data_IF_243941692857
#
_entry.id   IF_243941692857
#
_cell.length_a   1.000
_cell.length_b   1.000
_cell.length_c   1.000
_cell.angle_alpha   90.00
_cell.angle_beta   90.00
_cell.angle_gamma   90.00
#
_symmetry.space_group_name_H-M   'P 1'
#
loop_
_entity.id
_entity.type
_entity.pdbx_description
1 polymer ?
#
# COMPACT_ATOMS: atom_id res chain seq x y z
N UNK A 1 -22.72 -74.06 29.40
CA UNK A 1 -22.16 -73.03 27.81
C UNK A 1 -23.09 -71.96 27.72
N UNK A 2 -22.35 -70.70 28.54
CA UNK A 2 -21.94 -69.43 28.76
C UNK A 2 -21.81 -68.66 28.23
N UNK A 3 -21.94 -67.65 28.56
CA UNK A 3 -21.37 -66.09 28.36
C UNK A 3 -22.71 -65.76 27.13
N UNK A 4 -22.39 -63.99 27.10
CA UNK A 4 -22.94 -63.01 27.86
C UNK A 4 -23.57 -62.09 26.99
N UNK A 5 -24.57 -61.10 28.22
CA UNK A 5 -24.71 -59.75 27.88
C UNK A 5 -23.54 -58.97 27.85
N UNK A 6 -23.81 -57.92 26.41
CA UNK A 6 -22.73 -56.90 26.29
C UNK A 6 -23.73 -55.14 26.21
N UNK A 7 -24.16 -54.98 26.98
CA UNK A 7 -24.83 -53.64 26.12
C UNK A 7 -23.13 -52.71 25.95
N UNK A 8 -23.36 -51.91 24.93
CA UNK A 8 -22.33 -50.71 24.65
C UNK A 8 -23.39 -49.57 23.94
N UNK A 9 -23.14 -48.81 25.10
CA UNK A 9 -23.74 -47.52 23.95
C UNK A 9 -22.64 -46.99 23.43
N UNK A 10 -22.79 -46.71 22.11
CA UNK A 10 -21.89 -45.50 21.25
C UNK A 10 -22.91 -43.84 20.78
N UNK A 11 -22.56 -43.01 21.99
CA UNK A 11 -23.23 -41.59 21.86
C UNK A 11 -21.97 -41.38 20.99
N UNK A 12 -22.26 -41.12 19.35
CA UNK A 12 -21.56 -40.12 18.61
C UNK A 12 -21.59 -38.65 18.48
N UNK A 13 -21.43 -38.01 19.74
CA UNK A 13 -21.17 -36.80 19.50
C UNK A 13 -20.09 -36.00 18.94
N UNK A 14 -20.26 -35.73 17.29
CA UNK A 14 -19.72 -34.99 16.98
C UNK A 14 -20.17 -33.14 16.14
N UNK A 15 -19.64 -32.15 17.50
CA UNK A 15 -19.00 -31.08 17.10
C UNK A 15 -18.88 -30.85 15.68
N UNK A 16 -19.95 -30.37 14.56
CA UNK A 16 -19.47 -30.12 13.44
C UNK A 16 -19.63 -28.46 13.22
N UNK A 17 -18.68 -27.51 13.31
CA UNK A 17 -17.91 -26.47 13.23
C UNK A 17 -19.58 -25.54 12.38
N UNK A 18 -19.47 -24.24 13.02
CA UNK A 18 -19.65 -22.78 12.05
C UNK A 18 -19.48 -23.00 11.34
N UNK A 19 -20.17 -22.44 10.29
CA UNK A 19 -19.84 -21.74 8.39
C UNK A 19 -20.92 -20.67 8.87
N UNK A 20 -20.50 -19.36 9.21
CA UNK A 20 -20.39 -17.98 8.86
C UNK A 20 -19.91 -17.55 7.62
N UNK A 21 -20.26 -17.65 6.85
CA UNK A 21 -19.61 -17.08 5.56
C UNK A 21 -20.52 -15.58 5.47
N UNK A 22 -20.05 -14.77 6.09
CA UNK A 22 -20.73 -13.25 5.63
C UNK A 22 -19.96 -12.87 4.04
N UNK A 23 -20.40 -13.06 3.12
CA UNK A 23 -20.01 -12.64 1.98
C UNK A 23 -19.79 -10.91 2.30
N UNK A 24 -18.63 -10.20 2.64
CA UNK A 24 -18.19 -9.37 2.44
C UNK A 24 -18.10 -8.65 0.98
N UNK A 25 -18.60 -8.53 0.50
CA UNK A 25 -18.81 -7.84 -0.61
C UNK A 25 -17.57 -7.05 -0.88
N UNK A 26 -16.30 -7.26 -1.03
CA UNK A 26 -14.80 -6.63 -1.31
C UNK A 26 -14.95 -5.45 -2.77
N UNK A 27 -15.29 -4.60 -2.02
CA UNK A 27 -15.34 -3.36 -3.33
C UNK A 27 -13.72 -3.46 -3.45
N UNK A 28 -13.41 -3.33 -5.23
CA UNK A 28 -12.21 -3.56 -5.38
C UNK A 28 -11.79 -2.11 -5.48
N UNK A 29 -10.98 -2.06 -4.02
CA UNK A 29 -10.24 -1.01 -3.92
C UNK A 29 -8.82 -1.01 -5.42
N UNK A 30 -8.89 -0.10 -6.06
CA UNK A 30 -8.25 0.06 -7.02
C UNK A 30 -6.64 -0.31 -6.96
N UNK A 31 -5.86 -1.36 -7.18
CA UNK A 31 -4.89 -1.83 -7.22
C UNK A 31 -3.93 -0.57 -7.82
N UNK A 32 -3.16 0.23 -7.99
CA UNK A 32 -1.66 0.57 -8.74
C UNK A 32 -0.66 1.37 -8.20
N UNK A 33 0.49 0.95 -8.73
CA UNK A 33 1.57 1.64 -8.22
C UNK A 33 2.83 1.20 -9.11
N UNK A 34 2.92 2.31 -9.89
CA UNK A 34 4.22 2.80 -10.50
C UNK A 34 4.01 2.42 -11.70
N UNK A 35 3.79 1.08 -11.92
CA UNK A 35 3.10 0.35 -13.24
C UNK A 35 2.19 -0.38 -13.31
N UNK A 36 1.60 0.14 -14.49
CA UNK A 36 0.32 -0.65 -14.71
C UNK A 36 0.44 -1.79 -16.22
N UNK A 37 0.28 -2.73 -16.21
CA UNK A 37 0.15 -3.45 -17.77
C UNK A 37 1.74 -3.15 -18.19
N UNK A 38 2.76 -2.85 -17.34
CA UNK A 38 3.82 -2.35 -17.89
C UNK A 38 4.41 -1.38 -18.37
N UNK A 39 3.55 0.22 -18.39
CA UNK A 39 3.21 1.34 -18.23
C UNK A 39 3.11 2.34 -17.09
N UNK A 40 4.81 3.27 -16.92
CA UNK A 40 4.57 4.03 -16.03
C UNK A 40 2.98 4.54 -15.60
N UNK A 41 2.81 5.37 -14.45
CA UNK A 41 2.00 6.05 -14.28
C UNK A 41 2.04 7.05 -12.85
N UNK A 42 2.11 8.55 -13.20
CA UNK A 42 1.96 9.36 -12.29
C UNK A 42 0.91 9.23 -10.94
N UNK A 43 1.59 9.02 -9.94
CA UNK A 43 0.59 9.21 -8.40
C UNK A 43 0.18 10.76 -8.24
N UNK A 44 -0.76 10.75 -7.47
CA UNK A 44 -0.74 11.95 -6.45
C UNK A 44 -1.32 12.12 -5.27
N UNK A 45 -1.07 12.93 -4.63
CA UNK A 45 -1.79 12.75 -3.24
C UNK A 45 -2.59 13.75 -3.54
N UNK A 46 -3.95 13.99 -2.65
CA UNK A 46 -4.96 14.97 -3.59
C UNK A 46 -6.15 15.12 -2.19
N UNK A 47 -6.17 16.10 -1.48
CA UNK A 47 -6.82 17.13 -0.49
C UNK A 47 -7.76 17.97 -0.59
N UNK A 48 -9.01 17.29 -0.51
CA UNK A 48 -10.14 18.65 -0.54
C UNK A 48 -9.90 18.57 -2.73
N UNK A 49 -9.74 17.88 -3.43
CA UNK A 49 -9.93 18.12 -4.68
C UNK A 49 -8.75 19.00 -5.58
N UNK A 50 -7.60 19.28 -4.34
CA UNK A 50 -6.41 19.66 -4.89
C UNK A 50 -5.11 19.00 -4.82
N UNK A 51 -4.63 19.18 -5.87
CA UNK A 51 -2.99 17.90 -5.71
C UNK A 51 -1.95 19.17 -4.87
N UNK A 52 -1.50 18.15 -3.86
CA UNK A 52 -0.25 18.75 -3.20
C UNK A 52 0.87 18.11 -3.20
N UNK A 53 0.85 16.50 -3.57
CA UNK A 53 2.06 15.44 -3.84
C UNK A 53 2.04 15.34 -5.33
N UNK A 54 2.74 14.73 -6.19
CA UNK A 54 2.44 14.24 -7.43
C UNK A 54 3.99 13.15 -7.46
N UNK A 55 3.75 12.27 -8.04
CA UNK A 55 4.87 11.72 -8.16
C UNK A 55 5.17 11.17 -9.52
N UNK A 56 5.92 10.97 -10.31
CA UNK A 56 6.44 10.49 -11.95
C UNK A 56 7.11 10.07 -12.37
N UNK A 57 6.72 8.89 -12.19
CA UNK A 57 7.98 7.79 -12.50
C UNK A 57 8.47 8.06 -13.99
N UNK A 58 10.34 7.51 -13.79
CA UNK A 58 11.14 7.89 -15.17
C UNK A 58 10.46 7.08 -15.77
N UNK A 59 10.39 7.35 -17.61
CA UNK A 59 9.84 6.64 -18.53
C UNK A 59 10.93 5.29 -18.89
N UNK A 60 10.44 4.13 -18.87
CA UNK A 60 11.10 3.11 -18.89
C UNK A 60 11.59 2.24 -17.56
N UNK A 61 10.84 2.59 -16.70
CA UNK A 61 11.21 2.52 -15.15
C UNK A 61 10.67 0.79 -14.90
N UNK A 62 9.36 0.60 -15.88
CA UNK A 62 8.45 -0.63 -15.80
C UNK A 62 8.86 -1.22 -17.11
N UNK A 63 9.86 -1.90 -16.57
CA UNK A 63 10.51 -3.07 -17.63
C UNK A 63 10.81 -4.48 -17.73
N UNK A 64 10.43 -5.00 -16.30
CA UNK A 64 10.59 -5.92 -15.62
C UNK A 64 11.97 -6.18 -14.91
N UNK A 65 12.91 -5.19 -14.70
CA UNK A 65 14.74 -5.23 -14.47
C UNK A 65 14.36 -4.98 -12.81
N UNK A 66 13.63 -5.28 -12.06
CA UNK A 66 12.96 -4.83 -10.65
C UNK A 66 13.55 -3.86 -9.81
N UNK A 67 13.53 -2.49 -10.43
CA UNK A 67 14.27 -1.58 -10.70
C UNK A 67 13.19 0.20 -10.93
N UNK A 68 13.25 0.50 -9.92
CA UNK A 68 12.08 1.79 -10.04
C UNK A 68 12.46 3.06 -9.85
N UNK A 69 12.44 4.09 -10.62
CA UNK A 69 12.85 5.05 -10.32
C UNK A 69 11.73 6.33 -11.00
N UNK A 70 11.83 7.00 -10.31
CA UNK A 70 10.61 8.39 -9.73
C UNK A 70 10.95 9.85 -9.13
N UNK A 71 10.30 10.57 -10.00
CA UNK A 71 10.49 12.06 -9.21
C UNK A 71 9.02 12.34 -8.13
N UNK A 72 9.72 12.96 -7.36
CA UNK A 72 8.17 13.28 -6.20
C UNK A 72 8.48 15.04 -6.06
N UNK A 73 7.37 15.99 -5.90
CA UNK A 73 6.99 17.06 -5.55
C UNK A 73 6.01 17.61 -4.52
N UNK A 74 6.60 18.65 -4.01
CA UNK A 74 5.45 18.97 -3.18
C UNK A 74 4.92 20.49 -3.96
N UNK A 75 3.51 20.36 -4.49
CA UNK A 75 2.92 21.39 -5.09
C UNK A 75 2.69 22.87 -4.57
N UNK A 76 3.64 22.82 -2.47
CA UNK A 76 3.18 24.23 -1.75
C UNK A 76 4.99 23.95 -0.97
N UNK A 77 4.83 25.74 -1.61
CA UNK A 77 6.36 25.79 -0.48
C UNK A 77 5.81 25.91 1.15
N UNK A 78 7.30 25.70 1.66
CA UNK A 78 7.22 25.10 2.96
C UNK A 78 5.91 23.65 3.33
N UNK A 79 5.79 22.99 2.18
CA UNK A 79 5.32 21.55 2.59
C UNK A 79 5.97 20.99 1.96
N UNK A 80 6.63 19.49 2.50
CA UNK A 80 7.46 18.63 2.14
C UNK A 80 6.50 17.41 1.54
N UNK A 81 6.87 16.79 -0.46
CA UNK A 81 6.57 15.89 -0.05
C UNK A 81 7.67 15.03 0.64
N UNK A 82 7.18 13.39 0.46
CA UNK A 82 7.66 12.45 0.80
C UNK A 82 7.22 10.95 0.45
N UNK A 83 7.91 10.13 0.10
CA UNK A 83 7.72 8.92 -0.58
C UNK A 83 8.07 7.45 0.71
N UNK A 84 7.25 6.63 0.92
CA UNK A 84 7.49 6.03 2.29
C UNK A 84 7.06 4.38 0.98
N UNK A 85 8.02 3.72 0.97
CA UNK A 85 8.36 2.41 0.22
C UNK A 85 8.38 1.43 1.17
N UNK A 86 7.26 0.49 1.11
CA UNK A 86 7.35 -1.21 2.18
C UNK A 86 8.27 -1.94 0.93
N UNK A 87 9.41 -2.80 1.21
CA UNK A 87 9.51 -3.77 0.35
C UNK A 87 10.31 -4.75 1.39
N UNK A 88 9.51 -5.94 0.65
CA UNK A 88 9.90 -6.89 1.81
C UNK A 88 9.79 -7.25 3.18
N UNK A 89 8.92 -6.54 3.59
CA UNK A 89 8.60 -6.03 5.53
C UNK A 89 8.84 -4.98 5.76
N UNK A 90 9.77 -4.44 5.32
CA UNK A 90 10.66 -3.50 5.79
C UNK A 90 10.04 -1.91 5.09
N UNK A 91 10.18 -0.72 5.98
CA UNK A 91 9.84 0.05 5.20
C UNK A 91 11.15 1.29 5.32
N UNK A 92 11.27 1.95 4.08
CA UNK A 92 12.06 3.08 3.99
C UNK A 92 10.99 4.72 3.84
N UNK A 93 11.82 5.34 4.20
CA UNK A 93 11.46 6.80 4.24
C UNK A 93 12.22 7.93 3.00
N UNK A 94 11.70 8.50 2.13
CA UNK A 94 12.74 9.29 1.39
C UNK A 94 11.79 10.61 1.40
N UNK A 95 12.67 11.34 2.01
CA UNK A 95 12.01 13.36 2.08
C UNK A 95 12.67 13.94 1.15
N UNK A 96 11.54 14.77 0.74
CA UNK A 96 12.01 16.15 0.11
C UNK A 96 12.68 17.13 0.85
N UNK A 97 12.59 18.71 0.27
CA UNK A 97 12.52 19.83 0.89
C UNK A 97 11.32 20.19 1.74
N UNK A 98 11.03 21.50 2.08
CA UNK A 98 9.70 22.51 2.26
C UNK A 98 10.27 23.59 1.42
N UNK A 99 9.86 22.73 0.46
CA UNK A 99 10.07 23.90 -1.18
C UNK A 99 9.68 22.96 -1.80
N UNK A 100 9.12 23.58 -3.34
CA UNK A 100 8.20 22.96 -4.47
C UNK A 100 9.02 22.29 -5.66
N UNK A 101 10.50 21.86 -5.19
CA UNK A 101 11.63 21.32 -6.04
C UNK A 101 11.11 19.59 -6.14
N UNK A 102 11.57 19.13 -7.38
CA UNK A 102 11.58 17.74 -7.69
C UNK A 102 12.60 17.19 -7.21
N UNK A 103 12.60 15.54 -6.42
CA UNK A 103 13.10 14.82 -5.82
C UNK A 103 13.18 13.81 -6.75
N UNK A 104 14.51 13.19 -6.46
CA UNK A 104 14.70 11.86 -7.65
C UNK A 104 14.58 11.05 -5.83
N UNK A 105 14.17 9.90 -6.92
CA UNK A 105 13.94 8.30 -5.80
C UNK A 105 14.15 7.40 -7.02
N UNK A 106 15.29 6.41 -6.26
CA UNK A 106 15.05 5.40 -6.89
C UNK A 106 15.93 3.80 -5.69
N UNK A 107 14.89 2.74 -6.20
CA UNK A 107 14.54 1.31 -5.21
C UNK A 107 14.79 0.33 -5.88
N UNK A 108 15.93 -0.71 -5.36
CA UNK A 108 15.08 -2.09 -6.23
C UNK A 108 14.05 -2.78 -4.95
N UNK A 109 13.03 -3.37 -6.10
CA UNK A 109 11.85 -3.88 -5.92
C UNK A 109 12.44 -5.29 -5.78
N UNK A 110 12.46 -5.66 -4.44
CA UNK A 110 12.94 -7.43 -4.15
C UNK A 110 11.97 -8.34 -4.21
N UNK A 111 10.33 -7.59 -3.86
CA UNK A 111 9.44 -9.25 -4.06
C UNK A 111 8.10 -8.48 -5.06
N UNK A 112 8.68 -7.43 -5.83
CA UNK A 112 7.73 -7.53 -7.08
C UNK A 112 6.11 -7.23 -6.28
N UNK A 113 6.34 -6.56 -5.19
CA UNK A 113 4.97 -6.38 -4.33
C UNK A 113 5.16 -5.12 -3.37
N UNK A 114 6.58 -4.10 -3.84
CA UNK A 114 6.47 -2.91 -3.34
C UNK A 114 5.17 -1.73 -2.72
N UNK A 115 5.08 -1.73 -1.66
CA UNK A 115 4.30 -0.44 -1.19
C UNK A 115 4.49 0.76 -1.24
N UNK A 116 4.06 2.05 -1.62
CA UNK A 116 3.94 3.20 -1.82
C UNK A 116 3.40 3.89 -1.33
N UNK A 117 3.42 4.89 -0.60
CA UNK A 117 2.82 5.90 0.31
C UNK A 117 3.41 7.47 0.14
N UNK A 118 2.42 7.99 -0.20
CA UNK A 118 2.93 9.79 -0.82
C UNK A 118 2.34 10.33 0.63
N UNK A 119 3.29 10.69 0.92
CA UNK A 119 3.02 12.05 1.76
C UNK A 119 3.26 13.44 1.93
N UNK A 120 2.52 14.47 2.27
CA UNK A 120 2.94 15.66 2.46
C UNK A 120 2.91 16.27 3.95
N UNK A 121 3.89 17.19 4.79
CA UNK A 121 3.65 17.47 5.65
C UNK A 121 5.04 19.16 5.70
N UNK A 122 4.45 19.45 6.91
CA UNK A 122 4.98 21.08 7.19
C UNK A 122 5.97 20.67 8.34
N UNK A 123 6.21 19.78 9.07
CA UNK A 123 7.01 19.40 10.35
C UNK A 123 5.71 19.66 11.51
N UNK A 124 4.31 19.62 11.23
CA UNK A 124 3.55 19.48 11.91
C UNK A 124 2.64 18.87 11.83
N UNK A 125 1.96 18.58 10.74
CA UNK A 125 0.79 18.26 10.29
C UNK A 125 1.23 17.15 8.88
N UNK A 126 0.87 16.35 8.66
CA UNK A 126 1.22 15.45 8.13
C UNK A 126 -0.65 14.96 7.23
N UNK A 127 -0.20 14.98 6.06
CA UNK A 127 -1.16 14.17 4.96
C UNK A 127 -0.94 13.27 4.76
N UNK A 128 -1.06 11.69 4.61
CA UNK A 128 -0.98 10.69 3.63
C UNK A 128 -1.57 9.77 3.35
N UNK A 129 -1.13 9.17 1.58
CA UNK A 129 -2.25 8.54 1.25
C UNK A 129 -2.08 8.24 -0.15
N UNK A 130 -2.84 7.98 -1.03
CA UNK A 130 -2.98 7.84 -2.77
C UNK A 130 -4.56 8.24 -3.08
N UNK A 131 -4.13 9.00 -4.18
CA UNK A 131 -5.29 9.71 -5.07
C UNK A 131 -6.13 10.77 -4.22
N UNK A 132 -7.37 10.50 -4.14
CA UNK A 132 -8.32 11.22 -3.26
C UNK A 132 -8.30 10.51 -1.65
N UNK A 133 -7.86 9.31 -1.26
CA UNK A 133 -7.65 8.63 -0.69
C UNK A 133 -6.99 9.21 0.90
N UNK A 134 -6.59 9.63 1.99
CA UNK A 134 -5.69 10.05 2.57
C UNK A 134 -6.23 10.11 4.23
N UNK A 135 -5.04 9.69 5.32
CA UNK A 135 -5.87 10.29 6.51
C UNK A 135 -4.90 11.66 6.61
N UNK A 136 -5.45 12.24 7.74
CA UNK A 136 -4.45 13.42 8.43
C UNK A 136 -4.11 12.89 10.06
N UNK A 137 -2.85 13.32 9.75
CA UNK A 137 -2.06 12.99 11.70
C UNK A 137 -1.55 13.95 11.95
N UNK A 138 -1.06 13.87 13.27
CA UNK A 138 0.68 14.29 13.87
C UNK A 138 1.48 13.80 13.68
N UNK A 139 1.37 12.36 12.60
CA UNK A 139 2.48 11.78 12.33
C UNK A 139 2.40 10.89 10.73
N UNK A 140 3.37 10.20 10.35
CA UNK A 140 3.24 9.59 9.37
C UNK A 140 2.44 8.45 9.66
N UNK A 141 1.35 7.77 8.69
CA UNK A 141 0.78 6.60 8.46
C UNK A 141 1.14 6.20 7.36
N UNK A 142 0.83 4.59 7.49
CA UNK A 142 0.92 3.75 6.28
C UNK A 142 -0.73 3.26 5.49
N UNK A 143 -1.36 3.43 6.29
CA UNK A 143 -3.06 3.25 6.38
C UNK A 143 -3.35 3.09 4.69
N UNK A 144 -3.17 3.83 3.95
CA UNK A 144 -3.37 4.18 2.20
C UNK A 144 -2.06 3.94 1.77
N UNK A 145 -1.78 2.84 0.99
CA UNK A 145 -0.60 2.54 0.25
C UNK A 145 -1.39 1.77 -1.34
N UNK A 146 -0.43 2.13 -2.32
CA UNK A 146 -0.33 2.05 -3.51
C UNK A 146 0.77 0.42 -3.96
N UNK A 147 0.42 -0.44 -4.54
CA UNK A 147 0.76 -1.63 -4.78
C UNK A 147 1.79 -1.68 -6.04
N UNK A 148 2.97 -1.90 -6.17
CA UNK A 148 3.87 -1.91 -7.25
C UNK A 148 4.01 -3.36 -7.67
N UNK A 149 3.26 -3.47 -8.90
CA UNK A 149 3.16 -4.88 -9.37
C UNK A 149 3.54 -5.39 -11.05
N UNK A 150 4.14 -4.21 -11.21
CA UNK A 150 4.80 -4.14 -13.15
C UNK A 150 6.64 -4.13 -12.88
N UNK A 151 6.91 -5.03 -12.53
CA UNK A 151 7.90 -5.97 -12.82
C UNK A 151 7.79 -7.58 -13.23
#
# INVERSE_FOLDING_TARGET
MMIGRHRVRALTATLGLLATTALALVVPGTAHAGCVAGTEFTHSLTVNGTVYVTENPVNGTCNDNNYYQTYFTSQFAGWRASEHIQNDGEWESHYGGYDTNSYYLSYTDNNSHSLITLCLDNGSVWYCGWGSNYTYTSGFDHTYSGVNTGF
#
